data_IF_979275749252
#
_entry.id   IF_979275749252
#
_cell.length_a   1.000
_cell.length_b   1.000
_cell.length_c   1.000
_cell.angle_alpha   90.00
_cell.angle_beta   90.00
_cell.angle_gamma   90.00
#
_symmetry.space_group_name_H-M   'P 1'
#
loop_
_entity.id
_entity.type
_entity.pdbx_description
1 polymer ?
#
# COMPACT_ATOMS: atom_id res chain seq x y z
N UNK A 1 -26.55 6.06 9.33
CA UNK A 1 -26.67 4.83 8.39
C UNK A 1 -26.46 3.89 9.25
N UNK A 2 -27.32 2.76 8.91
CA UNK A 2 -27.70 1.83 9.77
C UNK A 2 -26.48 0.60 9.26
N UNK A 3 -25.37 -0.44 9.80
CA UNK A 3 -24.76 -1.27 9.33
C UNK A 3 -25.58 -2.00 9.16
N UNK A 4 -24.92 -1.95 7.34
CA UNK A 4 -25.72 -3.20 6.47
C UNK A 4 -25.25 -5.01 7.36
N UNK A 5 -23.85 -4.97 7.70
CA UNK A 5 -23.17 -6.63 8.38
C UNK A 5 -22.90 -6.07 9.69
N UNK A 6 -23.03 -7.25 10.62
CA UNK A 6 -22.82 -7.25 12.16
C UNK A 6 -21.27 -6.80 11.78
N UNK A 7 -20.06 -6.60 12.50
CA UNK A 7 -18.73 -6.45 12.94
C UNK A 7 -18.49 -8.30 12.73
N UNK A 8 -18.91 -8.96 13.67
CA UNK A 8 -18.27 -10.03 13.51
C UNK A 8 -18.63 -11.38 12.58
N UNK A 9 -19.76 -11.01 11.40
CA UNK A 9 -19.56 -11.83 10.36
C UNK A 9 -18.83 -11.36 9.28
N UNK A 10 -18.75 -9.57 9.59
CA UNK A 10 -17.53 -8.71 8.67
C UNK A 10 -16.09 -9.82 8.42
N UNK A 11 -15.92 -9.63 9.70
CA UNK A 11 -14.20 -9.93 10.42
C UNK A 11 -14.37 -11.51 9.63
N UNK A 12 -15.42 -12.21 9.73
CA UNK A 12 -15.18 -14.09 9.54
C UNK A 12 -15.23 -13.79 8.37
N UNK A 13 -16.37 -13.18 7.24
CA UNK A 13 -16.11 -13.11 5.83
C UNK A 13 -15.14 -12.90 4.93
N UNK A 14 -14.43 -11.39 5.78
CA UNK A 14 -12.92 -11.22 5.19
C UNK A 14 -11.58 -11.86 6.28
N UNK A 15 -11.43 -12.71 6.67
CA UNK A 15 -10.67 -13.29 7.30
C UNK A 15 -10.87 -14.79 6.40
N UNK A 16 -11.85 -15.44 5.86
CA UNK A 16 -12.04 -16.33 4.82
C UNK A 16 -11.64 -15.84 3.45
N UNK A 17 -12.07 -14.74 3.09
CA UNK A 17 -11.43 -14.22 1.98
C UNK A 17 -10.09 -14.51 1.80
N UNK A 18 -9.55 -13.54 2.86
CA UNK A 18 -7.74 -13.19 2.66
C UNK A 18 -7.20 -15.08 2.63
N UNK A 19 -7.44 -15.82 3.34
CA UNK A 19 -6.91 -16.78 3.63
C UNK A 19 -6.83 -17.76 1.84
N UNK A 20 -8.76 -17.32 1.59
CA UNK A 20 -8.30 -17.67 0.23
C UNK A 20 -7.95 -17.03 -0.85
N UNK A 21 -7.70 -15.97 -0.63
CA UNK A 21 -6.61 -15.09 -1.42
C UNK A 21 -5.43 -15.66 -1.30
N UNK A 22 -5.05 -15.89 -0.58
CA UNK A 22 -3.35 -16.84 0.21
C UNK A 22 -3.21 -18.11 -0.48
N UNK A 23 -3.90 -18.74 -0.31
CA UNK A 23 -4.50 -19.96 -0.99
C UNK A 23 -4.18 -20.30 -2.38
N UNK A 24 -5.10 -19.06 -2.97
CA UNK A 24 -5.06 -18.97 -4.46
C UNK A 24 -3.27 -18.52 -5.00
N UNK A 25 -3.20 -17.19 -4.15
CA UNK A 25 -1.85 -16.74 -4.94
C UNK A 25 -0.75 -17.99 -4.44
N UNK A 26 -0.93 -18.69 -3.84
CA UNK A 26 0.44 -19.70 -3.30
C UNK A 26 0.19 -20.83 -4.39
N UNK A 27 -0.88 -20.90 -4.95
CA UNK A 27 -1.37 -22.41 -5.56
C UNK A 27 -1.44 -22.17 -7.03
N UNK A 28 -2.06 -20.76 -7.43
CA UNK A 28 -2.18 -20.24 -9.09
C UNK A 28 -0.79 -19.60 -9.16
N UNK A 29 -0.13 -19.56 -10.60
CA UNK A 29 0.74 -18.79 -11.32
C UNK A 29 1.46 -19.21 -12.70
N UNK A 30 2.43 -18.72 -13.30
CA UNK A 30 2.86 -18.62 -14.65
C UNK A 30 3.07 -20.20 -14.86
N UNK A 31 3.83 -20.71 -13.87
CA UNK A 31 4.17 -22.30 -13.89
C UNK A 31 3.16 -22.74 -12.97
N UNK A 32 2.32 -23.62 -14.21
CA UNK A 32 1.64 -24.77 -13.29
C UNK A 32 2.30 -25.80 -12.21
N UNK A 33 1.86 -25.87 -10.98
CA UNK A 33 2.31 -26.47 -9.84
C UNK A 33 0.67 -27.96 -9.88
N UNK A 34 1.24 -29.01 -9.60
CA UNK A 34 -0.17 -29.67 -9.21
C UNK A 34 -0.53 -29.43 -7.76
N UNK A 35 -2.00 -29.30 -7.28
CA UNK A 35 -2.48 -28.46 -5.97
C UNK A 35 -1.84 -29.02 -5.44
N UNK A 36 -2.07 -30.72 -5.51
CA UNK A 36 -1.49 -31.65 -4.68
C UNK A 36 -0.20 -31.42 -4.48
N UNK A 37 0.34 -31.24 -5.08
CA UNK A 37 2.30 -30.94 -4.55
C UNK A 37 2.49 -29.59 -3.79
N UNK A 38 1.59 -28.87 -4.16
CA UNK A 38 1.91 -27.11 -3.82
C UNK A 38 1.23 -27.42 -2.41
N UNK A 39 -0.04 -28.67 -1.77
CA UNK A 39 -0.39 -28.73 -0.58
C UNK A 39 1.07 -29.58 -0.09
N UNK A 40 1.38 -30.23 -0.29
CA UNK A 40 2.14 -31.36 0.16
C UNK A 40 3.53 -30.18 0.80
N UNK A 41 4.05 -29.62 -0.66
CA UNK A 41 5.06 -28.87 -0.07
C UNK A 41 5.06 -27.70 0.72
N UNK A 42 3.60 -27.04 0.93
CA UNK A 42 3.42 -26.19 2.22
C UNK A 42 3.36 -26.61 3.25
N UNK A 43 2.74 -27.72 3.43
CA UNK A 43 3.03 -28.55 4.50
C UNK A 43 4.01 -28.91 4.96
N UNK A 44 5.04 -29.55 3.95
CA UNK A 44 6.64 -29.88 4.51
C UNK A 44 7.08 -28.70 5.03
N UNK A 45 6.95 -27.49 4.60
CA UNK A 45 7.65 -26.17 4.67
C UNK A 45 7.61 -26.04 6.28
N UNK A 46 6.06 -26.34 6.55
CA UNK A 46 5.28 -26.20 7.66
C UNK A 46 6.30 -26.86 9.16
N UNK A 47 7.11 -27.89 8.37
CA UNK A 47 7.30 -29.50 9.31
C UNK A 47 7.16 -30.52 9.17
N UNK A 48 6.09 -31.07 8.19
CA UNK A 48 5.31 -32.21 8.47
C UNK A 48 6.05 -33.40 7.58
N UNK A 49 6.26 -34.57 8.29
CA UNK A 49 7.32 -35.29 7.82
C UNK A 49 6.97 -36.29 6.62
N UNK A 50 6.85 -35.39 5.19
CA UNK A 50 6.26 -35.68 4.22
C UNK A 50 7.72 -36.23 3.30
N UNK A 51 7.82 -37.20 2.77
CA UNK A 51 8.87 -37.95 2.08
C UNK A 51 8.83 -36.72 1.08
N UNK A 52 10.31 -36.19 0.32
CA UNK A 52 11.02 -35.17 -0.38
C UNK A 52 11.13 -35.54 -1.73
N UNK A 53 10.26 -36.93 -2.30
CA UNK A 53 10.79 -37.07 -3.82
C UNK A 53 9.50 -36.42 -4.16
N UNK A 54 10.08 -36.07 -5.59
CA UNK A 54 9.25 -34.70 -6.69
C UNK A 54 8.66 -33.41 -5.75
N UNK A 55 9.48 -32.93 -4.98
CA UNK A 55 8.63 -31.83 -4.55
C UNK A 55 9.40 -30.69 -4.34
N UNK A 56 10.84 -31.12 -4.72
CA UNK A 56 11.89 -29.91 -4.66
C UNK A 56 11.81 -29.02 -5.68
N UNK A 57 10.85 -29.16 -6.85
CA UNK A 57 11.05 -28.27 -7.89
C UNK A 57 9.69 -27.17 -6.53
N UNK A 58 8.70 -27.62 -6.00
CA UNK A 58 7.31 -27.19 -6.02
C UNK A 58 7.64 -26.55 -4.70
N UNK A 59 8.91 -26.30 -3.58
CA UNK A 59 9.10 -26.52 -2.57
C UNK A 59 10.43 -24.73 -2.53
N UNK A 60 10.52 -25.12 -4.00
CA UNK A 60 11.97 -24.41 -4.51
C UNK A 60 10.87 -22.66 -4.96
N UNK A 61 10.09 -22.93 -5.25
CA UNK A 61 8.89 -22.05 -6.55
C UNK A 61 8.07 -21.68 -4.96
N UNK A 62 7.45 -22.36 -4.42
CA UNK A 62 6.84 -21.51 -3.33
C UNK A 62 7.26 -20.95 -2.36
N UNK A 63 9.25 -21.71 -1.68
CA UNK A 63 9.67 -20.61 -0.95
C UNK A 63 10.24 -19.52 -1.26
N UNK A 64 10.97 -19.81 -2.65
CA UNK A 64 11.74 -18.17 -3.00
C UNK A 64 10.95 -17.48 -4.05
N UNK A 65 9.79 -18.11 -4.59
CA UNK A 65 9.17 -17.21 -5.61
C UNK A 65 7.62 -16.68 -5.29
N UNK A 66 6.93 -17.56 -4.69
CA UNK A 66 4.84 -17.72 -4.50
C UNK A 66 5.13 -16.83 -3.14
N UNK A 67 5.77 -17.18 -1.91
CA UNK A 67 5.81 -17.00 -0.75
C UNK A 67 5.83 -15.52 -0.56
N UNK A 68 7.70 -14.95 -0.81
CA UNK A 68 7.53 -13.72 -0.72
C UNK A 68 6.46 -13.13 -1.44
N UNK A 69 6.31 -13.08 -2.34
CA UNK A 69 5.14 -12.11 -3.33
C UNK A 69 3.94 -12.45 -2.72
N UNK A 70 3.63 -13.39 -1.93
CA UNK A 70 2.22 -13.37 -1.20
C UNK A 70 2.36 -12.55 0.19
N UNK A 71 3.35 -12.63 0.53
CA UNK A 71 3.70 -11.98 1.74
C UNK A 71 3.90 -10.19 1.32
N UNK A 72 4.23 -9.79 0.62
CA UNK A 72 4.60 -8.58 -0.02
C UNK A 72 3.13 -8.14 -0.60
N UNK A 73 2.25 -8.80 -1.05
CA UNK A 73 1.07 -8.19 -1.50
C UNK A 73 0.04 -7.99 -0.13
N UNK A 74 0.14 -8.83 0.49
CA UNK A 74 -0.83 -8.68 1.91
C UNK A 74 0.15 -7.28 3.00
N UNK A 75 0.94 -7.19 2.98
CA UNK A 75 1.56 -6.14 3.52
C UNK A 75 1.69 -5.04 2.87
N UNK A 76 1.68 -4.80 1.43
CA UNK A 76 1.28 -3.75 0.62
C UNK A 76 -0.52 -3.22 1.18
N UNK A 77 -0.81 -4.29 0.55
CA UNK A 77 -2.42 -4.26 0.42
C UNK A 77 -2.91 -3.86 2.01
N UNK A 78 -2.42 -4.44 3.27
CA UNK A 78 -3.10 -4.21 4.17
C UNK A 78 -2.63 -2.50 4.76
N UNK A 79 -1.54 -2.11 4.75
CA UNK A 79 -0.67 -0.97 5.53
C UNK A 79 -1.55 0.31 4.34
N UNK A 80 -1.48 0.00 2.80
CA UNK A 80 -2.16 1.51 1.86
C UNK A 80 -3.80 1.31 2.20
N UNK A 81 -4.50 0.27 2.61
CA UNK A 81 -5.67 0.33 3.11
C UNK A 81 -6.04 1.05 4.54
N UNK A 82 -4.96 0.80 5.73
CA UNK A 82 -4.46 1.06 6.81
C UNK A 82 -4.17 2.55 6.81
N UNK A 83 -3.62 2.97 5.80
CA UNK A 83 -3.15 4.53 5.75
C UNK A 83 -4.15 5.42 5.03
N UNK A 84 -5.06 4.44 4.01
CA UNK A 84 -6.35 5.20 3.43
C UNK A 84 -7.55 5.29 4.67
N UNK A 85 -7.59 4.78 5.53
CA UNK A 85 -8.94 4.93 6.79
C UNK A 85 -8.09 5.92 7.46
N UNK A 86 -6.44 6.21 7.79
CA UNK A 86 -5.89 7.48 8.86
C UNK A 86 -6.32 8.63 8.17
N UNK A 87 -5.73 8.61 6.38
CA UNK A 87 -6.17 9.67 5.79
C UNK A 87 -7.90 10.24 5.65
N UNK A 88 -8.53 9.24 5.48
CA UNK A 88 -9.93 9.75 5.64
C UNK A 88 -10.26 10.19 6.78
N UNK A 89 -9.89 10.04 7.72
CA UNK A 89 -10.02 10.25 9.27
C UNK A 89 -9.52 11.19 9.40
N UNK A 90 -8.96 11.73 9.14
CA UNK A 90 -7.67 13.07 8.92
C UNK A 90 -8.68 13.85 8.45
N UNK A 91 -8.49 13.92 7.03
CA UNK A 91 -8.96 15.27 6.27
C UNK A 91 -10.81 15.15 6.45
N UNK A 92 -11.55 14.20 7.22
CA UNK A 92 -12.74 14.03 7.20
C UNK A 92 -13.62 13.82 6.02
N UNK A 93 -12.97 13.44 5.29
CA UNK A 93 -13.56 13.27 4.02
C UNK A 93 -13.41 11.50 3.46
N UNK A 94 -14.15 10.61 2.61
CA UNK A 94 -14.44 9.41 2.69
C UNK A 94 -13.94 9.12 1.08
N UNK A 95 -13.33 10.25 0.60
CA UNK A 95 -12.47 10.19 -0.75
C UNK A 95 -11.01 10.64 -0.66
N UNK A 96 -10.68 10.92 0.41
CA UNK A 96 -9.55 11.32 0.64
C UNK A 96 -8.45 10.33 0.39
N UNK A 97 -7.43 10.11 -0.64
CA UNK A 97 -6.01 8.98 -0.85
C UNK A 97 -4.62 9.51 0.09
N UNK A 98 -4.42 8.44 0.18
CA UNK A 98 -3.23 9.05 1.20
C UNK A 98 -1.99 9.39 0.91
N UNK A 99 -2.23 9.35 -0.77
CA UNK A 99 -0.96 10.29 -1.70
C UNK A 99 -1.23 11.89 -1.87
N UNK A 100 -2.66 12.21 -1.21
CA UNK A 100 -2.33 13.85 -0.84
C UNK A 100 -2.01 14.16 -0.45
N UNK A 101 -0.79 13.95 0.85
CA UNK A 101 0.05 14.15 1.28
C UNK A 101 1.06 13.92 0.56
N UNK A 102 1.84 13.68 -0.78
CA UNK A 102 2.74 13.75 -1.43
C UNK A 102 3.55 12.91 -1.10
N UNK A 103 2.81 11.95 -0.31
CA UNK A 103 4.11 10.29 -0.35
C UNK A 103 4.28 9.67 -1.17
N UNK A 104 3.07 9.40 -2.41
CA UNK A 104 3.63 8.38 -3.88
C UNK A 104 4.22 9.20 -4.77
N UNK A 105 4.19 10.79 -4.48
CA UNK A 105 4.82 11.48 -5.74
C UNK A 105 6.38 11.56 -4.86
N UNK A 106 6.54 12.42 -4.05
CA UNK A 106 7.82 11.67 -3.41
C UNK A 106 8.72 10.76 -3.64
N UNK A 107 7.71 9.61 -3.73
CA UNK A 107 8.77 8.26 -3.75
C UNK A 107 9.17 7.96 -4.88
N UNK A 108 8.00 8.47 -6.07
CA UNK A 108 8.46 8.97 -7.58
C UNK A 108 9.78 9.09 -7.72
N UNK A 109 9.68 10.68 -7.37
CA UNK A 109 10.79 11.60 -7.61
C UNK A 109 12.03 10.56 -6.74
N UNK A 110 12.00 10.11 -6.04
CA UNK A 110 13.34 9.57 -5.05
C UNK A 110 13.64 8.34 -6.16
N UNK A 111 13.00 7.72 -6.43
CA UNK A 111 13.07 6.30 -7.48
C UNK A 111 14.28 7.26 -9.00
N UNK A 112 12.89 8.31 -9.24
CA UNK A 112 13.59 8.82 -10.98
C UNK A 112 15.08 9.08 -10.15
N UNK A 113 15.35 9.75 -9.33
CA UNK A 113 16.60 10.19 -8.98
C UNK A 113 17.77 8.84 -9.03
N UNK A 114 17.28 7.70 -8.14
CA UNK A 114 18.20 6.29 -8.12
C UNK A 114 18.65 5.84 -9.23
N UNK A 115 16.74 5.73 -10.31
CA UNK A 115 17.26 4.88 -11.70
C UNK A 115 18.31 5.63 -12.53
N UNK A 116 17.86 7.13 -12.91
CA UNK A 116 18.42 7.78 -13.65
C UNK A 116 20.21 8.48 -13.24
N UNK A 117 20.21 8.36 -11.86
CA UNK A 117 21.31 9.03 -11.23
C UNK A 117 22.12 7.89 -10.47
N UNK A 118 22.24 6.08 -10.89
CA UNK A 118 22.70 5.66 -10.66
C UNK A 118 23.94 5.61 -10.61
N UNK A 119 24.30 6.28 -11.83
CA UNK A 119 25.66 6.34 -12.62
C UNK A 119 26.78 7.28 -10.97
N UNK A 120 26.06 8.41 -10.95
CA UNK A 120 26.48 8.97 -9.98
C UNK A 120 26.84 8.16 -8.32
N UNK A 121 26.25 7.25 -8.22
CA UNK A 121 25.87 6.48 -6.89
C UNK A 121 27.33 5.55 -6.71
N UNK A 122 28.24 5.54 -7.93
CA UNK A 122 29.04 4.74 -8.41
C UNK A 122 29.66 4.03 -7.01
N UNK A 123 29.90 5.20 -6.11
CA UNK A 123 31.17 4.92 -4.52
C UNK A 123 30.77 4.24 -3.58
N UNK A 124 29.23 3.23 -3.39
CA UNK A 124 28.19 3.40 -2.83
C UNK A 124 28.71 1.39 -2.65
N UNK A 125 29.13 0.74 -0.94
CA UNK A 125 28.92 -0.80 -0.92
C UNK A 125 28.63 -0.97 -2.08
N UNK A 126 28.75 -2.50 -2.35
CA UNK A 126 27.83 -3.67 -3.31
C UNK A 126 26.68 -4.16 -2.74
N UNK A 127 26.48 -4.33 -1.12
CA UNK A 127 25.52 -4.55 -0.32
C UNK A 127 24.91 -3.48 -0.71
N UNK A 128 25.00 -2.45 -0.48
CA UNK A 128 24.20 -1.12 -0.60
C UNK A 128 23.21 -1.08 -2.05
N UNK A 129 23.84 -1.77 -2.93
CA UNK A 129 22.91 -1.52 -4.37
C UNK A 129 21.54 -2.03 -4.56
N UNK A 130 21.26 -3.09 -4.14
CA UNK A 130 19.76 -3.99 -4.21
C UNK A 130 18.65 -3.13 -3.50
N UNK A 131 19.19 -1.80 -2.62
CA UNK A 131 18.60 -1.48 -1.97
C UNK A 131 18.51 0.18 -2.05
N UNK A 132 19.37 0.57 -2.71
CA UNK A 132 19.44 2.13 -3.22
C UNK A 132 17.84 2.94 -3.97
N UNK A 133 17.84 1.65 -4.36
CA UNK A 133 15.80 2.90 -5.03
C UNK A 133 15.39 2.28 -4.26
N UNK A 134 15.09 1.44 -3.44
CA UNK A 134 14.26 1.45 -2.39
C UNK A 134 13.95 2.24 -1.20
N UNK A 135 15.45 2.66 -1.01
CA UNK A 135 15.92 4.05 0.18
C UNK A 135 15.46 5.28 -0.54
N UNK A 136 15.58 5.72 -1.26
CA UNK A 136 15.53 6.96 -2.27
C UNK A 136 14.10 7.08 -2.57
N UNK A 137 13.90 5.62 -2.72
CA UNK A 137 11.91 6.16 -3.26
C UNK A 137 11.23 6.44 -1.69
N UNK A 138 11.63 5.44 -0.34
CA UNK A 138 11.19 5.98 0.90
C UNK A 138 11.29 6.98 1.19
N UNK A 139 12.98 7.32 1.57
CA UNK A 139 13.44 9.27 1.95
C UNK A 139 12.56 9.74 0.79
N UNK A 140 11.81 9.66 -0.52
CA UNK A 140 11.92 11.20 -1.19
C UNK A 140 10.47 11.02 -0.79
N UNK A 141 9.92 10.21 -0.58
CA UNK A 141 8.06 10.29 0.12
C UNK A 141 8.15 10.98 0.80
N UNK A 142 9.15 10.05 2.25
CA UNK A 142 9.22 11.13 3.90
C UNK A 142 9.19 12.34 3.57
N UNK A 143 10.63 13.01 2.77
CA UNK A 143 10.85 14.16 2.71
C UNK A 143 9.50 15.21 2.43
N UNK A 144 9.18 14.62 1.10
CA UNK A 144 7.80 15.52 0.18
C UNK A 144 6.50 15.60 1.24
N UNK A 145 6.22 14.09 2.08
CA UNK A 145 5.28 14.17 3.17
C UNK A 145 5.70 15.22 4.24
N UNK A 146 7.06 15.34 4.83
CA UNK A 146 7.51 16.10 5.82
C UNK A 146 7.21 17.48 5.66
N UNK A 147 7.61 18.16 4.23
CA UNK A 147 7.61 19.52 3.26
C UNK A 147 6.01 19.86 3.50
N UNK A 148 4.98 18.90 2.96
CA UNK A 148 3.71 18.99 2.85
C UNK A 148 3.26 19.14 4.63
N UNK A 149 3.73 18.72 5.39
CA UNK A 149 3.09 18.88 6.84
C UNK A 149 3.44 20.37 7.75
N UNK A 150 4.85 20.33 6.72
CA UNK A 150 5.76 22.01 7.69
C UNK A 150 5.06 23.04 6.88
N UNK A 151 4.41 22.61 5.35
CA UNK A 151 4.03 24.22 5.22
C UNK A 151 2.56 24.33 5.24
N UNK A 152 1.91 23.16 5.73
CA UNK A 152 0.70 23.10 6.20
C UNK A 152 0.28 23.51 8.13
N UNK A 153 1.11 23.49 8.17
CA UNK A 153 1.69 24.24 9.99
C UNK A 153 1.65 25.50 9.66
N UNK A 154 1.07 26.44 10.47
CA UNK A 154 1.43 27.82 10.81
C UNK A 154 0.66 27.93 12.61
N UNK A 155 1.73 28.45 13.43
CA UNK A 155 1.16 28.94 14.72
C UNK A 155 1.28 27.92 15.32
N UNK A 156 1.70 26.73 15.25
CA UNK A 156 1.84 25.54 16.31
C UNK A 156 0.33 24.71 15.41
N UNK A 157 -0.64 25.20 15.08
CA UNK A 157 -1.66 24.67 14.61
C UNK A 157 -1.29 23.86 12.83
N UNK A 158 -2.08 22.58 12.29
CA UNK A 158 -2.15 22.10 11.27
C UNK A 158 -3.31 22.31 10.20
N UNK A 159 -3.44 23.50 9.54
CA UNK A 159 -4.35 23.36 8.40
C UNK A 159 -4.44 22.44 7.86
N UNK A 160 -5.62 21.56 7.73
CA UNK A 160 -5.32 20.20 6.71
C UNK A 160 -5.57 21.16 5.02
N UNK A 161 -6.50 21.85 5.16
CA UNK A 161 -7.14 22.49 3.68
C UNK A 161 -5.61 23.15 3.01
N UNK A 162 -4.70 23.75 4.04
CA UNK A 162 -3.15 23.87 3.59
C UNK A 162 -2.77 23.11 3.48
N UNK A 163 -2.61 22.03 4.19
CA UNK A 163 -1.76 20.87 3.64
C UNK A 163 -2.28 20.17 2.04
N UNK A 164 -3.72 19.77 1.91
CA UNK A 164 -3.83 19.64 0.46
C UNK A 164 -3.36 20.51 -0.59
N UNK A 165 -3.60 21.95 -0.01
CA UNK A 165 -3.03 22.91 -1.12
C UNK A 165 -1.53 22.43 -1.73
N UNK A 166 -0.48 22.33 -0.41
CA UNK A 166 1.04 22.33 -0.48
C UNK A 166 0.96 20.80 -1.03
N UNK A 167 0.27 19.39 -1.10
CA UNK A 167 0.35 18.21 -1.16
C UNK A 167 0.18 18.14 -2.76
N UNK A 168 -0.62 19.16 -3.56
CA UNK A 168 -1.27 19.17 -4.78
C UNK A 168 0.49 19.82 -5.59
N UNK A 169 1.01 21.03 -4.77
CA UNK A 169 1.39 21.65 -5.70
C UNK A 169 3.06 20.93 -5.80
N UNK A 170 3.09 20.91 -4.96
CA UNK A 170 4.61 19.64 -4.40
C UNK A 170 4.45 18.17 -5.24
N UNK A 171 3.33 17.66 -5.00
CA UNK A 171 3.48 16.73 -6.15
C UNK A 171 3.31 16.74 -7.55
N UNK A 172 2.48 17.97 -8.17
CA UNK A 172 3.57 18.69 -9.74
C UNK A 172 4.26 19.00 -9.91
N UNK A 173 5.02 19.48 -8.75
CA UNK A 173 6.67 19.49 -8.90
C UNK A 173 7.77 18.69 -9.04
N UNK A 174 7.15 17.61 -8.19
CA UNK A 174 7.68 16.12 -8.12
C UNK A 174 7.59 15.66 -9.59
N UNK A 175 6.50 15.33 -10.45
CA UNK A 175 5.78 14.95 -11.62
C UNK A 175 6.63 15.61 -13.03
N UNK A 176 7.10 16.90 -12.68
CA UNK A 176 7.44 17.61 -13.43
C UNK A 176 8.71 17.08 -13.45
N UNK A 177 9.79 17.04 -12.35
CA UNK A 177 11.00 16.93 -12.04
C UNK A 177 11.37 15.69 -12.46
N UNK A 178 10.47 14.21 -12.24
CA UNK A 178 10.04 12.73 -13.21
C UNK A 178 10.08 12.99 -14.30
N UNK A 179 9.39 14.30 -15.29
CA UNK A 179 9.30 13.91 -16.13
C UNK A 179 10.43 14.74 -16.90
N UNK A 180 11.51 15.77 -16.34
CA UNK A 180 12.66 16.01 -16.83
C UNK A 180 13.71 14.49 -16.47
N UNK A 181 13.63 13.64 -15.82
CA UNK A 181 14.37 12.34 -15.71
C UNK A 181 14.25 11.77 -16.60
N UNK A 182 12.23 11.44 -17.34
CA UNK A 182 12.10 10.73 -18.32
C UNK A 182 12.58 11.03 -19.67
N UNK A 183 12.87 12.34 -20.25
CA UNK A 183 13.22 13.48 -21.13
C UNK A 183 14.91 12.92 -21.34
N UNK A 184 15.46 12.96 -20.25
CA UNK A 184 17.21 12.20 -20.13
C UNK A 184 17.29 11.43 -20.01
N UNK A 185 16.39 10.38 -19.86
CA UNK A 185 16.54 8.96 -19.77
C UNK A 185 17.04 8.58 -21.43
N UNK A 186 17.59 7.44 -20.85
CA UNK A 186 17.74 6.96 -22.05
C UNK A 186 16.41 5.37 -22.47
N UNK A 187 16.37 4.69 -23.46
CA UNK A 187 15.32 3.83 -24.00
C UNK A 187 15.30 2.76 -22.45
N UNK A 188 16.44 2.18 -22.37
CA UNK A 188 16.36 0.77 -21.23
C UNK A 188 16.08 1.61 -19.84
N UNK A 189 16.61 3.15 -19.63
CA UNK A 189 16.34 3.36 -18.20
C UNK A 189 15.35 4.25 -18.45
N UNK A 190 14.49 4.21 -19.54
CA UNK A 190 13.12 5.24 -19.62
C UNK A 190 12.16 3.82 -19.31
N UNK A 191 12.43 2.76 -19.72
CA UNK A 191 11.61 1.59 -19.83
C UNK A 191 11.18 0.92 -18.10
N UNK A 192 12.50 1.25 -17.84
CA UNK A 192 12.69 0.60 -16.09
C UNK A 192 12.14 1.70 -15.24
N UNK A 193 11.96 3.23 -15.50
CA UNK A 193 10.95 3.95 -14.63
C UNK A 193 9.66 4.06 -14.65
N UNK A 194 9.45 3.73 -16.07
CA UNK A 194 7.62 3.28 -16.88
C UNK A 194 6.81 1.57 -15.61
N UNK A 195 7.81 0.67 -15.72
CA UNK A 195 7.41 -0.54 -15.65
C UNK A 195 7.78 0.19 -14.02
N UNK A 196 8.42 0.39 -13.15
CA UNK A 196 8.13 0.75 -12.05
C UNK A 196 7.42 1.87 -11.41
N UNK A 197 6.80 2.66 -11.90
CA UNK A 197 5.78 4.08 -11.72
C UNK A 197 4.57 3.13 -11.87
N UNK A 198 4.09 2.11 -12.85
CA UNK A 198 2.99 1.11 -12.53
C UNK A 198 2.53 0.15 -11.63
N UNK A 199 3.91 -0.05 -11.23
CA UNK A 199 3.59 -0.34 -9.51
C UNK A 199 3.53 -2.67 -10.48
N UNK A 200 4.66 -3.24 -9.69
CA UNK A 200 4.74 -4.73 -9.26
C UNK A 200 4.96 -5.45 -7.77
N UNK A 201 4.44 -6.44 -8.13
CA UNK A 201 5.06 -7.53 -7.37
C UNK A 201 6.26 -8.38 -7.37
N UNK A 202 6.84 -8.30 -8.77
CA UNK A 202 7.78 -9.17 -9.52
C UNK A 202 8.45 -9.06 -8.91
N UNK A 203 9.66 -9.84 -8.47
CA UNK A 203 11.45 -9.66 -7.79
C UNK A 203 10.64 -9.13 -6.33
N UNK A 204 9.75 -9.67 -5.95
CA UNK A 204 10.00 -10.03 -4.46
C UNK A 204 10.43 -11.10 -4.11
N UNK A 205 11.55 -10.42 -3.00
CA UNK A 205 12.75 -11.01 -2.44
C UNK A 205 12.42 -10.79 -0.84
N UNK A 206 12.75 -11.64 -0.11
CA UNK A 206 13.21 -11.35 2.10
C UNK A 206 13.65 -10.16 1.78
N UNK A 207 14.83 -10.09 1.32
CA UNK A 207 15.49 -8.43 1.63
C UNK A 207 14.76 -7.65 1.30
N UNK A 208 13.56 -7.20 0.44
CA UNK A 208 12.51 -6.10 0.35
C UNK A 208 11.60 -6.47 0.94
N UNK A 209 11.26 -7.40 1.32
CA UNK A 209 10.11 -7.86 2.68
C UNK A 209 10.44 -6.99 4.00
N UNK A 210 11.28 -7.66 4.23
CA UNK A 210 11.70 -7.49 5.78
C UNK A 210 11.63 -5.92 6.36
N UNK A 211 12.52 -5.17 5.78
CA UNK A 211 11.49 -3.78 6.10
C UNK A 211 10.82 -3.06 6.34
N UNK A 212 9.71 -3.63 4.65
CA UNK A 212 8.05 -3.36 4.81
C UNK A 212 7.37 -4.12 6.06
N UNK A 213 8.18 -5.32 6.32
CA UNK A 213 7.00 -5.86 7.04
C UNK A 213 7.13 -5.18 8.55
N UNK A 214 8.35 -4.93 8.76
CA UNK A 214 8.53 -4.45 10.07
C UNK A 214 7.68 -2.78 10.27
N UNK A 215 7.95 -2.16 9.52
CA UNK A 215 7.14 -0.79 9.08
C UNK A 215 5.09 -0.97 8.71
N UNK A 216 5.01 -2.00 8.48
CA UNK A 216 3.67 -2.35 7.96
C UNK A 216 3.20 -3.23 9.43
N UNK A 217 4.23 -4.14 10.02
CA UNK A 217 3.31 -4.13 11.37
C UNK A 217 3.78 -2.91 12.67
N UNK A 218 4.65 -2.16 12.43
CA UNK A 218 4.39 -1.10 13.56
C UNK A 218 3.13 -0.04 13.36
N UNK A 219 2.88 0.41 11.89
CA UNK A 219 2.01 0.75 11.55
C UNK A 219 0.60 0.22 11.90
N UNK A 220 0.65 -1.42 11.73
CA UNK A 220 -0.52 -1.74 11.74
C UNK A 220 -1.25 -2.28 13.60
N UNK A 221 -0.15 -2.02 14.31
CA UNK A 221 -0.11 -1.94 15.74
C UNK A 221 -0.51 -0.69 16.53
N UNK A 222 -0.13 0.55 15.84
CA UNK A 222 -0.23 2.02 16.29
C UNK A 222 -1.33 2.24 16.14
N UNK A 223 -2.09 2.19 14.43
CA UNK A 223 -3.26 2.67 13.98
C UNK A 223 -4.67 2.46 14.82
N UNK A 224 -4.30 1.40 15.01
CA UNK A 224 -5.78 0.87 15.85
C UNK A 224 -6.39 1.22 17.27
N UNK A 225 -4.96 1.86 17.80
CA UNK A 225 -5.09 2.28 19.43
C UNK A 225 -5.38 3.55 18.88
N UNK A 226 -5.91 4.40 17.83
CA UNK A 226 -5.96 5.92 17.64
C UNK A 226 -7.32 5.70 17.19
N UNK A 227 -8.12 4.55 17.26
CA UNK A 227 -9.23 4.32 17.01
C UNK A 227 -10.64 4.98 17.22
N UNK A 228 -10.47 5.10 18.98
CA UNK A 228 -11.11 6.33 19.56
C UNK A 228 -11.11 8.05 18.82
N UNK A 229 -9.68 8.04 19.07
CA UNK A 229 -9.56 9.76 18.69
C UNK A 229 -9.83 10.14 17.51
N UNK A 230 -9.59 8.83 16.36
CA UNK A 230 -10.40 8.95 15.01
C UNK A 230 -11.62 9.71 14.90
N UNK A 231 -12.19 8.46 16.26
CA UNK A 231 -14.33 8.84 16.21
C UNK A 231 -14.15 9.61 16.53
N UNK A 232 -13.46 10.42 17.69
CA UNK A 232 -13.72 11.57 17.99
C UNK A 232 -13.69 13.24 17.05
N UNK A 233 -12.57 12.68 16.37
CA UNK A 233 -12.53 13.38 15.23
C UNK A 233 -13.57 13.60 14.11
N UNK A 234 -14.51 12.87 14.13
CA UNK A 234 -15.40 12.64 13.01
C UNK A 234 -16.26 14.14 13.68
N UNK A 235 -16.83 14.42 14.80
CA UNK A 235 -17.42 15.22 15.19
C UNK A 235 -17.17 16.65 15.03
N UNK A 236 -15.56 16.96 14.94
CA UNK A 236 -14.88 17.96 14.66
C UNK A 236 -14.02 18.34 15.29
N UNK A 237 -12.75 19.01 15.22
CA UNK A 237 -11.51 18.88 15.99
C UNK A 237 -12.23 19.82 17.55
N UNK A 238 -12.64 20.71 17.15
CA UNK A 238 -13.14 21.68 18.74
C UNK A 238 -13.72 20.69 19.42
N UNK A 239 -15.17 19.77 19.01
CA UNK A 239 -15.49 18.46 19.93
C UNK A 239 -14.61 17.53 20.46
N UNK A 240 -13.68 17.03 19.37
CA UNK A 240 -12.44 16.19 19.74
C UNK A 240 -11.51 16.98 21.25
N UNK A 241 -11.47 18.48 21.00
CA UNK A 241 -10.52 18.93 21.52
C UNK A 241 -11.22 18.88 23.10
N UNK A 242 -12.74 19.16 22.98
CA UNK A 242 -13.55 19.14 24.52
C UNK A 242 -13.38 17.25 25.21
N UNK A 243 -13.31 16.62 24.42
CA UNK A 243 -13.01 15.27 24.67
C UNK A 243 -11.84 14.65 25.12
N UNK A 244 -10.98 15.74 25.41
CA UNK A 244 -9.37 15.72 25.91
C UNK A 244 -8.86 15.07 24.89
N UNK A 245 -8.69 14.84 23.49
CA UNK A 245 -8.14 14.46 22.42
C UNK A 245 -7.03 15.38 21.93
N UNK A 246 -5.55 15.10 22.29
CA UNK A 246 -4.41 16.58 21.38
C UNK A 246 -4.34 16.21 20.36
N UNK A 247 -5.11 16.75 19.30
CA UNK A 247 -5.80 16.64 18.14
C UNK A 247 -4.57 17.06 17.13
N UNK A 248 -3.96 18.51 17.11
CA UNK A 248 -2.15 18.56 16.67
C UNK A 248 -1.37 17.40 16.79
N UNK A 249 -1.55 16.72 17.89
CA UNK A 249 -0.61 15.11 18.35
C UNK A 249 -0.73 14.33 17.48
N UNK A 250 -2.56 14.22 17.64
CA UNK A 250 -3.41 13.00 16.83
C UNK A 250 -2.69 12.98 14.88
N UNK A 251 -3.10 14.73 14.30
CA UNK A 251 -3.01 14.60 12.98
C UNK A 251 -1.43 14.12 12.83
N UNK A 252 -0.07 14.78 13.60
CA UNK A 252 0.70 14.12 13.54
C UNK A 252 1.25 12.76 13.57
N UNK A 253 1.12 12.03 14.54
CA UNK A 253 1.06 10.59 14.45
C UNK A 253 0.53 9.75 12.63
N UNK A 254 -0.86 10.60 12.78
CA UNK A 254 -1.53 10.25 11.41
C UNK A 254 -0.66 10.50 10.28
N UNK A 255 -0.56 11.61 10.23
CA UNK A 255 0.27 11.74 8.54
C UNK A 255 1.51 10.94 8.52
N UNK A 256 2.44 10.69 9.78
CA UNK A 256 3.79 10.30 9.98
C UNK A 256 3.88 8.74 9.68
N UNK A 257 2.52 8.07 10.49
CA UNK A 257 2.33 6.46 10.31
C UNK A 257 1.75 6.38 8.78
N UNK A 258 1.18 6.96 8.07
CA UNK A 258 1.05 6.96 6.49
C UNK A 258 2.23 7.21 5.84
N UNK A 259 2.77 8.27 6.15
CA UNK A 259 3.98 8.94 5.26
C UNK A 259 4.62 7.23 5.26
N UNK A 260 5.11 6.98 6.40
CA UNK A 260 5.88 5.39 6.86
C UNK A 260 5.47 4.12 6.06
N UNK A 261 4.06 3.89 6.23
CA UNK A 261 3.36 2.66 5.82
C UNK A 261 3.03 2.51 4.23
N UNK A 262 3.02 4.18 3.64
CA UNK A 262 2.89 4.16 2.07
C UNK A 262 4.50 4.39 1.68
N UNK A 263 5.12 4.92 2.05
CA UNK A 263 6.13 5.08 1.67
C UNK A 263 7.16 3.71 1.72
N UNK A 264 6.99 2.85 2.62
CA UNK A 264 7.59 1.19 2.65
C UNK A 264 6.85 0.67 1.61
N UNK A 265 5.30 0.74 1.47
CA UNK A 265 5.01 -0.21 0.41
C UNK A 265 5.41 0.46 -1.64
N UNK A 266 5.69 1.97 -1.42
CA UNK A 266 5.57 2.20 -2.87
C UNK A 266 7.22 1.93 -2.76
N UNK A 267 8.22 2.06 -1.57
CA UNK A 267 9.71 1.82 -1.92
C UNK A 267 9.90 0.18 -2.19
N UNK A 268 8.95 -0.61 -2.16
CA UNK A 268 9.02 -2.10 -2.41
C UNK A 268 8.02 -2.81 -3.61
N UNK A 269 7.24 -1.48 -3.61
CA UNK A 269 6.20 -2.53 -4.64
C UNK A 269 5.81 -1.47 -5.76
N UNK A 270 6.61 -0.71 -5.84
CA UNK A 270 6.47 0.56 -6.72
C UNK A 270 5.10 1.50 -6.55
N UNK A 271 4.52 2.16 -7.45
CA UNK A 271 3.36 3.03 -7.27
C UNK A 271 1.84 1.90 -7.12
N UNK A 272 1.09 1.65 -6.61
CA UNK A 272 -0.06 1.37 -6.49
C UNK A 272 -1.32 2.26 -6.03
N UNK A 273 -1.94 2.44 -6.85
CA UNK A 273 -2.86 3.37 -5.95
C UNK A 273 -4.30 2.69 -6.29
N UNK A 274 -5.55 3.63 -5.61
CA UNK A 274 -6.73 2.98 -5.52
C UNK A 274 -7.12 2.00 -4.47
N UNK A 275 -5.92 1.49 -3.95
CA UNK A 275 -5.89 0.60 -2.62
C UNK A 275 -6.58 1.26 -1.34
N UNK A 276 -6.08 2.41 -1.14
CA UNK A 276 -5.99 3.17 0.13
C UNK A 276 -7.37 4.09 -0.11
N UNK A 277 -7.94 4.30 -1.27
CA UNK A 277 -9.36 4.94 -1.55
C UNK A 277 -10.47 4.39 -1.60
N UNK A 278 -10.42 2.71 -2.07
CA UNK A 278 -11.61 2.46 -2.72
C UNK A 278 -12.46 1.17 -1.03
N UNK A 279 -10.64 0.70 -0.56
CA UNK A 279 -11.04 -0.18 0.19
C UNK A 279 -11.53 0.15 1.48
N UNK A 280 -10.92 1.56 2.26
CA UNK A 280 -11.54 1.75 3.19
C UNK A 280 -12.98 2.52 3.19
N UNK A 281 -13.01 2.83 2.21
CA UNK A 281 -14.78 3.17 1.53
C UNK A 281 -15.84 1.93 1.53
N UNK A 282 -15.06 1.38 1.00
CA UNK A 282 -16.25 -0.11 0.87
C UNK A 282 -16.71 -0.85 2.20
N UNK A 283 -15.71 -1.17 3.07
CA UNK A 283 -15.36 -1.29 4.80
C UNK A 283 -16.54 -0.61 5.45
N UNK A 284 -16.09 1.14 5.08
CA UNK A 284 -17.22 1.99 5.63
C UNK A 284 -18.78 1.68 5.56
N UNK A 285 -19.25 1.27 4.11
CA UNK A 285 -20.39 0.86 3.30
C UNK A 285 -20.90 -0.07 4.30
N UNK A 286 -20.06 -0.94 4.65
CA UNK A 286 -20.66 -2.39 4.85
C UNK A 286 -20.74 -2.15 6.69
N UNK A 287 -19.63 -1.42 7.15
CA UNK A 287 -19.41 -1.95 8.75
C UNK A 287 -20.09 -0.42 9.38
N UNK A 288 -20.24 0.89 8.82
CA UNK A 288 -20.15 1.78 8.42
C UNK A 288 -18.81 2.68 9.20
N UNK A 289 -18.89 3.94 10.27
CA UNK A 289 -17.74 4.60 10.29
C UNK A 289 -16.77 4.59 11.68
N UNK A 290 -17.59 3.68 12.31
CA UNK A 290 -16.77 2.98 13.38
C UNK A 290 -15.30 2.70 12.93
N UNK A 291 -14.04 3.78 13.97
CA UNK A 291 -12.78 3.18 13.37
C UNK A 291 -12.15 2.12 14.03
N UNK A 292 -12.61 1.36 14.91
CA UNK A 292 -12.41 0.38 15.78
C UNK A 292 -12.57 -0.68 15.03
N UNK A 293 -13.70 -0.95 14.11
CA UNK A 293 -14.34 -1.90 13.24
C UNK A 293 -13.10 -1.73 11.82
N UNK A 294 -13.22 -0.27 10.97
CA UNK A 294 -12.94 0.16 9.83
C UNK A 294 -11.33 -0.12 10.11
N UNK A 295 -10.30 0.60 11.19
CA UNK A 295 -9.38 0.06 10.63
C UNK A 295 -8.39 -1.44 10.68
N UNK A 296 -9.56 -2.49 11.65
CA UNK A 296 -8.62 -3.81 11.01
C UNK A 296 -9.35 -4.76 10.21
N UNK A 297 -10.55 -4.14 9.97
CA UNK A 297 -11.56 -4.83 8.44
C UNK A 297 -10.21 -4.73 7.20
N UNK A 298 -9.93 -2.97 7.10
CA UNK A 298 -9.37 -2.49 5.46
C UNK A 298 -8.33 -3.05 5.99
N UNK A 299 -7.23 -3.39 6.53
CA UNK A 299 -5.98 -4.32 6.59
C UNK A 299 -6.46 -5.80 5.38
N UNK A 300 -7.73 -6.78 6.30
CA UNK A 300 -7.50 -7.92 5.70
C UNK A 300 -8.63 -7.69 4.27
N UNK A 301 -9.03 -6.52 4.20
CA UNK A 301 -9.60 -5.98 2.96
C UNK A 301 -9.00 -5.95 1.66
N UNK A 302 -8.29 -4.93 2.19
CA UNK A 302 -7.21 -4.37 0.91
C UNK A 302 -5.88 -5.51 0.92
N UNK A 303 -5.19 -6.22 2.31
CA UNK A 303 -4.60 -7.80 1.74
C UNK A 303 -5.26 -8.27 0.81
N UNK A 304 -6.49 -8.85 0.46
CA UNK A 304 -7.29 -9.80 0.39
C UNK A 304 -7.34 -9.31 -1.22
N UNK A 305 -7.99 -7.34 -1.38
CA UNK A 305 -7.74 -6.90 -2.97
C UNK A 305 -6.79 -7.12 -3.13
N UNK A 306 -5.58 -6.68 -3.32
CA UNK A 306 -3.65 -6.71 -3.62
C UNK A 306 -3.35 -7.98 -4.06
N UNK A 307 -3.68 -9.01 -3.46
CA UNK A 307 -3.93 -10.68 -3.43
C UNK A 307 -4.30 -10.78 -4.55
N UNK A 308 -5.66 -10.57 -5.14
CA UNK A 308 -6.44 -10.92 -6.27
C UNK A 308 -5.86 -10.14 -7.39
N UNK A 309 -5.98 -9.20 -6.99
CA UNK A 309 -5.49 -7.77 -8.26
C UNK A 309 -4.44 -8.51 -8.73
N UNK A 310 -2.74 -8.89 -8.06
CA UNK A 310 -1.75 -9.74 -8.44
C UNK A 310 -2.19 -10.81 -9.03
N UNK A 311 -2.72 -11.81 -9.02
CA UNK A 311 -3.11 -13.42 -9.56
C UNK A 311 -4.01 -12.90 -10.84
N UNK A 312 -4.55 -11.84 -10.99
CA UNK A 312 -5.17 -11.35 -12.45
C UNK A 312 -3.94 -11.04 -13.04
N UNK A 313 -3.14 -9.55 -12.45
CA UNK A 313 -2.01 -9.53 -13.26
C UNK A 313 -0.99 -10.73 -13.37
N UNK A 314 -1.09 -11.53 -13.44
CA UNK A 314 -0.34 -12.95 -13.48
C UNK A 314 -0.44 -13.90 -14.17
N UNK A 315 -1.57 -14.02 -14.68
CA UNK A 315 -2.45 -14.69 -15.34
C UNK A 315 -2.92 -14.38 -16.34
N UNK A 316 -3.44 -12.83 -16.65
CA UNK A 316 -4.26 -12.40 -17.50
C UNK A 316 -3.38 -12.25 -18.96
N UNK A 317 -2.01 -12.43 -19.25
CA UNK A 317 -1.56 -11.88 -19.98
C UNK A 317 -0.27 -12.93 -20.13
N UNK A 318 -0.10 -14.00 -19.23
CA UNK A 318 0.70 -15.46 -19.05
C UNK A 318 1.51 -15.62 -20.66
N UNK A 319 2.74 -15.72 -20.53
CA UNK A 319 3.80 -15.90 -19.70
C UNK A 319 4.09 -14.13 -19.70
N UNK A 320 3.61 -13.43 -20.10
CA UNK A 320 4.03 -11.87 -19.70
C UNK A 320 3.02 -11.43 -18.39
N UNK A 321 3.79 -10.21 -17.37
CA UNK A 321 2.95 -9.94 -16.34
C UNK A 321 2.13 -8.70 -16.64
N UNK A 322 1.14 -8.26 -15.92
CA UNK A 322 0.82 -6.53 -15.97
C UNK A 322 1.09 -6.53 -14.94
N UNK A 323 1.91 -4.85 -15.21
CA UNK A 323 1.58 -4.09 -13.98
C UNK A 323 0.32 -3.96 -13.19
N UNK A 324 0.47 -4.39 -12.00
CA UNK A 324 -0.50 -4.43 -10.76
C UNK A 324 -1.02 -3.34 -10.86
N UNK A 325 -0.40 -1.85 -11.13
CA UNK A 325 -1.29 -0.48 -10.70
C UNK A 325 -2.39 -0.53 -11.73
N UNK A 326 -1.80 -1.30 -13.18
CA UNK A 326 -2.81 -1.03 -14.31
C UNK A 326 -4.10 -1.56 -13.64
N UNK A 327 -4.31 -2.93 -13.21
CA UNK A 327 -5.17 -4.19 -12.59
C UNK A 327 -6.28 -3.21 -11.06
N UNK A 328 -5.18 -2.75 -10.27
CA UNK A 328 -5.56 -2.00 -9.50
C UNK A 328 -7.05 -0.39 -9.87
N UNK A 329 -6.19 -0.08 -10.95
CA UNK A 329 -6.28 1.37 -11.58
C UNK A 329 -8.05 1.07 -12.38
N UNK A 330 -7.93 -0.26 -12.91
CA UNK A 330 -9.41 -0.77 -13.45
C UNK A 330 -10.52 -1.39 -12.76
N UNK A 331 -9.92 -1.89 -11.73
CA UNK A 331 -11.06 -2.02 -10.58
C UNK A 331 -11.52 -0.48 -9.65
N UNK A 332 -10.55 0.53 -9.30
CA UNK A 332 -10.78 1.74 -8.67
C UNK A 332 -11.33 2.61 -9.21
N UNK A 333 -11.13 3.46 -10.74
CA UNK A 333 -11.54 4.19 -11.11
C UNK A 333 -12.82 3.75 -11.96
N UNK A 334 -13.29 3.05 -12.56
CA UNK A 334 -15.10 2.52 -12.81
C UNK A 334 -15.74 2.51 -11.30
N UNK A 335 -15.14 2.23 -10.01
CA UNK A 335 -16.08 1.82 -8.58
C UNK A 335 -15.80 3.58 -8.55
N UNK A 336 -15.21 4.16 -8.61
CA UNK A 336 -15.20 5.58 -7.99
C UNK A 336 -16.15 6.60 -9.13
N UNK A 337 -15.87 6.05 -10.18
CA UNK A 337 -16.98 6.86 -11.08
C UNK A 337 -18.37 6.39 -11.28
N UNK A 338 -18.77 5.39 -10.55
CA UNK A 338 -20.26 5.11 -10.11
C UNK A 338 -20.44 5.34 -9.04
N UNK A 339 -19.57 5.61 -7.98
CA UNK A 339 -20.20 6.33 -6.77
C UNK A 339 -20.43 7.60 -6.87
N UNK A 340 -19.55 8.74 -7.42
CA UNK A 340 -20.12 9.98 -7.93
C UNK A 340 -21.50 9.90 -8.45
N UNK A 341 -21.80 9.09 -9.90
CA UNK A 341 -23.08 8.98 -10.44
C UNK A 341 -24.71 8.97 -9.64
N UNK A 342 -24.18 8.04 -8.45
CA UNK A 342 -25.20 7.48 -7.58
C UNK A 342 -25.40 8.99 -6.38
N UNK A 343 -24.25 9.39 -6.02
CA UNK A 343 -24.55 10.48 -5.01
C UNK A 343 -25.44 11.65 -5.53
N UNK A 344 -25.08 11.94 -7.08
CA UNK A 344 -26.11 12.95 -7.43
C UNK A 344 -27.27 12.58 -7.58
N UNK A 345 -28.20 11.39 -7.19
CA UNK A 345 -29.41 10.97 -7.31
C UNK A 345 -29.71 10.94 -5.86
#
# INVERSE_FOLDING_TARGET
>A
MTTLVKPRSLFIGLTLLCLLAIWLSLALGPVSLPLFDTLRAALRMLGAPLAPDGLEQAELILGQIRLPRTLLGLAVGGVLALSGVAMQGLFRNPLADPGLVGVSSGAALGAAVAIVGGSFFGGLPEWFGPYLLSACAFLGGLGVTALVYRLGRRNGQTNVATMLLAGIALTALASSAVGLFTYLADDATLRTLTFWNLGSLNGASYARLWPLLIISAGVALWLPRRAKALNALLLGESEAGHLGIDVERLKRELVFCTALGVGAAVAAAGMIGFVGLVVPHLVRLLAGPDHRVLLPASVLAGASLLLLADLVARLALAPAELPIGIVTAFIGAPFFLYLLLRGRA
#
